data_IF_711011346497
#
_entry.id   IF_711011346497
#
_cell.length_a   1.000
_cell.length_b   1.000
_cell.length_c   1.000
_cell.angle_alpha   90.00
_cell.angle_beta   90.00
_cell.angle_gamma   90.00
#
_symmetry.space_group_name_H-M   'P 1'
#
loop_
_entity.id
_entity.type
_entity.pdbx_description
1 polymer ?
#
# COMPACT_ATOMS: atom_id res chain seq x y z
N UNK A 1 3.96 -12.92 6.21
CA UNK A 1 4.87 -11.09 6.26
C UNK A 1 3.98 -10.90 5.36
N UNK A 2 3.61 -9.72 5.16
CA UNK A 2 2.94 -8.76 4.28
C UNK A 2 4.04 -7.46 4.58
N UNK A 3 4.48 -7.15 3.08
CA UNK A 3 4.93 -5.18 3.12
C UNK A 3 4.13 -5.03 2.34
N UNK A 4 3.48 -3.54 2.41
CA UNK A 4 3.40 -2.97 1.21
C UNK A 4 4.13 -1.61 1.51
N UNK A 5 4.13 -0.75 0.11
CA UNK A 5 5.21 -0.26 0.03
C UNK A 5 4.79 1.11 -0.72
N UNK A 6 5.16 2.40 -0.29
CA UNK A 6 5.30 3.72 -1.54
C UNK A 6 5.62 3.17 -2.74
N UNK A 7 5.41 3.86 -3.63
CA UNK A 7 6.10 4.21 -5.11
C UNK A 7 7.37 4.00 -4.78
N UNK A 8 8.10 2.97 -5.49
CA UNK A 8 9.73 2.35 -5.36
C UNK A 8 9.89 1.73 -4.11
N UNK A 9 9.28 1.36 -3.32
CA UNK A 9 9.53 1.16 -2.37
C UNK A 9 9.25 -0.60 -2.20
N UNK A 10 10.05 -1.88 -2.26
CA UNK A 10 10.07 -3.00 -2.07
C UNK A 10 10.96 -3.68 -1.76
N UNK A 11 10.72 -4.66 -1.03
CA UNK A 11 12.12 -6.01 -0.37
C UNK A 11 13.80 -5.83 -1.36
N UNK A 12 13.58 -5.15 -2.71
CA UNK A 12 14.72 -5.08 -3.17
C UNK A 12 15.05 -3.84 -3.12
N UNK A 13 14.94 -3.20 -2.81
CA UNK A 13 14.92 -1.57 -2.72
C UNK A 13 15.38 -1.00 -1.65
N UNK A 14 14.70 -1.58 -0.62
CA UNK A 14 14.84 -1.03 1.02
C UNK A 14 15.42 -2.12 2.02
N UNK A 15 16.60 -1.92 2.43
CA UNK A 15 17.38 -2.79 2.98
C UNK A 15 16.56 -3.84 4.12
N UNK A 16 15.99 -3.08 5.02
CA UNK A 16 15.83 -3.79 5.99
C UNK A 16 14.72 -4.17 5.82
N UNK A 17 13.88 -3.98 4.37
CA UNK A 17 12.61 -5.14 3.96
C UNK A 17 13.80 -6.31 3.51
N UNK A 18 14.11 -5.78 2.53
CA UNK A 18 15.16 -7.08 2.07
C UNK A 18 15.79 -8.48 3.05
N UNK A 19 16.47 -7.38 4.41
CA UNK A 19 16.64 -8.33 5.22
C UNK A 19 15.46 -9.40 6.00
N UNK A 20 14.17 -8.46 6.35
CA UNK A 20 13.19 -8.92 6.62
C UNK A 20 12.33 -10.39 5.69
N UNK A 21 12.78 -10.03 4.75
CA UNK A 21 12.16 -11.44 3.66
C UNK A 21 13.07 -12.07 3.93
N UNK A 22 14.41 -12.23 3.73
CA UNK A 22 15.24 -13.38 3.18
C UNK A 22 14.77 -13.76 5.12
N UNK A 23 14.91 -12.72 5.93
CA UNK A 23 15.04 -13.97 7.61
C UNK A 23 13.40 -14.20 7.49
N UNK A 24 12.53 -13.86 7.21
CA UNK A 24 11.40 -14.61 6.83
C UNK A 24 10.57 -16.37 6.52
N UNK A 25 10.65 -17.68 6.92
CA UNK A 25 10.36 -18.47 6.50
C UNK A 25 8.90 -19.22 6.20
N UNK A 26 7.50 -18.63 6.92
CA UNK A 26 6.59 -18.22 6.72
C UNK A 26 6.08 -17.56 5.16
N UNK A 27 4.36 -17.89 5.03
CA UNK A 27 3.90 -16.91 3.61
C UNK A 27 4.52 -15.23 3.82
N UNK A 28 4.65 -15.31 2.43
CA UNK A 28 5.42 -13.57 2.03
C UNK A 28 4.59 -13.06 0.91
N UNK A 29 4.28 -12.15 1.15
CA UNK A 29 3.77 -10.76 0.08
C UNK A 29 4.79 -9.39 0.16
N UNK A 30 4.99 -9.24 -1.06
CA UNK A 30 5.55 -7.90 -1.14
C UNK A 30 4.50 -6.90 -1.98
N UNK A 31 3.66 -5.85 -1.91
CA UNK A 31 3.46 -5.25 -2.60
C UNK A 31 3.52 -3.77 -3.14
N UNK A 32 3.38 -2.93 -3.88
CA UNK A 32 3.90 -1.49 -3.90
C UNK A 32 2.23 -0.78 -4.52
N UNK A 33 2.08 0.07 -3.77
CA UNK A 33 0.96 0.82 -4.38
C UNK A 33 1.57 1.97 -5.08
N UNK A 34 1.35 1.99 -6.49
CA UNK A 34 2.04 2.82 -7.36
C UNK A 34 1.25 4.52 -7.04
N UNK A 35 2.49 5.55 -7.18
CA UNK A 35 1.76 6.43 -7.57
C UNK A 35 1.79 7.07 -5.79
N UNK A 36 1.48 5.90 -4.69
CA UNK A 36 1.87 6.25 -3.41
C UNK A 36 2.68 6.93 -2.56
N UNK A 37 2.64 8.09 -1.61
CA UNK A 37 3.79 8.33 -0.48
C UNK A 37 4.07 7.61 0.23
N UNK A 38 4.62 7.77 1.68
CA UNK A 38 4.71 7.22 2.68
C UNK A 38 3.80 7.31 3.49
N UNK A 39 2.97 8.65 3.67
CA UNK A 39 1.78 8.71 4.33
C UNK A 39 0.43 8.72 3.85
N UNK A 40 0.61 7.54 2.97
CA UNK A 40 -0.68 7.26 2.22
C UNK A 40 -1.37 6.31 3.09
N UNK A 41 -0.41 5.34 3.70
CA UNK A 41 -0.88 4.51 5.33
C UNK A 41 -1.37 4.95 6.39
N UNK A 42 -1.87 6.41 6.47
CA UNK A 42 -2.26 6.77 7.36
C UNK A 42 -3.67 7.52 7.34
N UNK A 43 -4.46 8.50 7.92
CA UNK A 43 -5.64 8.92 7.77
C UNK A 43 -4.83 10.27 7.17
N UNK A 44 -3.67 10.68 6.96
CA UNK A 44 -3.27 11.74 6.10
C UNK A 44 -3.83 11.68 4.36
N UNK A 45 -4.03 10.56 4.17
CA UNK A 45 -4.57 10.41 2.87
C UNK A 45 -6.10 11.04 2.73
N UNK A 46 -6.61 11.10 3.47
CA UNK A 46 -8.38 11.45 3.58
C UNK A 46 -8.24 12.89 4.15
N UNK A 47 -7.12 12.92 5.15
CA UNK A 47 -7.26 14.93 5.72
C UNK A 47 -6.74 15.68 5.14
N UNK A 48 -5.65 15.27 4.57
CA UNK A 48 -4.25 16.51 4.26
C UNK A 48 -4.99 16.89 2.79
N UNK A 49 -5.31 16.26 1.42
CA UNK A 49 -5.56 17.45 0.83
C UNK A 49 -6.89 18.56 1.07
N UNK A 50 -7.85 18.16 2.45
CA UNK A 50 -9.23 18.41 2.75
C UNK A 50 -8.41 19.86 3.52
N UNK A 51 -7.56 19.65 4.40
CA UNK A 51 -6.66 20.50 5.07
C UNK A 51 -5.88 21.77 4.22
N UNK A 52 -5.27 21.08 3.08
CA UNK A 52 -4.43 22.01 2.48
C UNK A 52 -5.27 22.60 1.16
N UNK A 53 -6.06 22.42 1.06
CA UNK A 53 -7.16 23.01 0.78
C UNK A 53 -8.07 23.87 1.11
N UNK A 54 -8.18 24.04 2.83
CA UNK A 54 -8.81 24.79 3.50
C UNK A 54 -8.08 26.00 4.13
N UNK A 55 -6.51 25.58 4.21
CA UNK A 55 -5.79 26.52 4.41
C UNK A 55 -4.96 27.08 3.21
N UNK A 56 -5.17 26.92 1.65
CA UNK A 56 -4.78 27.35 0.94
C UNK A 56 -2.98 27.29 0.34
N UNK A 57 -2.85 25.90 1.07
CA UNK A 57 -1.41 25.21 0.92
C UNK A 57 -1.55 24.57 -0.58
N UNK A 58 -0.10 24.86 -1.00
CA UNK A 58 0.33 24.22 -2.25
C UNK A 58 0.08 22.87 -2.43
N UNK A 59 -0.06 22.37 -3.80
CA UNK A 59 -0.46 20.87 -4.09
C UNK A 59 0.73 20.10 -3.73
N UNK A 60 1.53 20.92 -3.72
CA UNK A 60 2.69 20.02 -3.37
C UNK A 60 3.23 19.59 -2.61
N UNK A 61 2.39 20.10 -1.01
CA UNK A 61 2.23 19.49 0.87
C UNK A 61 1.64 18.28 0.34
N UNK A 62 0.62 18.21 -0.35
CA UNK A 62 -0.30 17.11 -0.46
C UNK A 62 0.57 16.03 -0.88
N UNK A 63 1.18 16.12 -2.46
CA UNK A 63 1.94 15.12 -3.13
C UNK A 63 3.15 14.86 -2.67
N UNK A 64 3.81 15.36 -2.30
CA UNK A 64 5.44 15.31 -1.00
C UNK A 64 5.03 14.26 -0.35
N UNK A 65 3.62 14.51 0.30
CA UNK A 65 3.33 13.23 1.64
C UNK A 65 2.62 11.95 1.48
N UNK A 66 1.53 12.15 0.50
CA UNK A 66 0.78 11.29 0.16
C UNK A 66 1.10 10.39 -1.39
N UNK A 67 1.74 11.35 -2.16
CA UNK A 67 2.11 10.95 -3.66
C UNK A 67 0.70 11.45 -4.36
N UNK A 68 0.83 10.56 -5.26
CA UNK A 68 -0.15 11.42 -7.10
C UNK A 68 -1.22 10.26 -6.83
N UNK A 69 -1.67 9.16 -6.16
CA UNK A 69 -2.36 8.13 -6.05
C UNK A 69 -3.56 8.70 -6.05
N UNK A 70 -4.73 8.56 -5.90
CA UNK A 70 -6.31 8.82 -5.78
C UNK A 70 -6.39 8.67 -4.18
N UNK A 71 -6.64 9.51 -3.20
CA UNK A 71 -6.54 9.23 -2.00
C UNK A 71 -7.86 8.20 -1.59
N UNK A 72 -9.01 8.36 -2.54
CA UNK A 72 -10.30 6.95 -2.07
C UNK A 72 -9.48 6.29 -2.51
N UNK A 73 -9.23 5.86 -3.75
CA UNK A 73 -8.45 4.63 -4.21
C UNK A 73 -7.38 4.32 -3.45
N UNK A 74 -6.77 4.51 -3.09
CA UNK A 74 -5.92 4.20 -2.37
C UNK A 74 -6.17 3.37 -0.81
N UNK A 75 -7.03 4.22 0.05
CA UNK A 75 -8.24 4.00 1.32
C UNK A 75 -8.72 2.37 0.76
N UNK A 76 -9.09 2.04 -0.36
CA UNK A 76 -9.82 1.05 -0.91
C UNK A 76 -9.19 0.13 -1.05
N UNK A 77 -7.57 0.32 -2.14
CA UNK A 77 -7.05 -0.94 -1.39
C UNK A 77 -6.07 -1.50 -0.50
N UNK A 78 -6.07 -0.25 0.40
CA UNK A 78 -5.63 -1.12 1.66
C UNK A 78 -7.22 -1.94 2.71
N UNK A 79 -7.87 -1.17 2.77
CA UNK A 79 -9.15 -2.15 2.88
C UNK A 79 -9.59 -2.95 2.52
N UNK A 80 -9.05 -3.41 1.16
CA UNK A 80 -9.23 -5.15 0.63
C UNK A 80 -8.05 -5.51 0.86
N UNK A 81 -6.56 -5.37 0.72
CA UNK A 81 -5.43 -5.91 0.38
C UNK A 81 -4.90 -6.46 2.26
N UNK A 82 -5.28 -5.42 2.92
CA UNK A 82 -5.11 -5.82 4.94
C UNK A 82 -5.73 -6.75 5.42
N UNK A 83 -7.28 -6.56 5.26
CA UNK A 83 -7.79 -7.56 5.60
C UNK A 83 -7.65 -8.81 4.97
N UNK A 84 -7.80 -9.01 3.78
CA UNK A 84 -7.45 -10.23 2.84
C UNK A 84 -6.47 -10.93 3.51
N UNK A 85 -4.96 -10.29 3.49
CA UNK A 85 -3.93 -10.71 4.32
C UNK A 85 -4.02 -11.79 5.28
N UNK A 86 -4.75 -10.94 6.73
CA UNK A 86 -5.08 -11.34 7.44
C UNK A 86 -6.48 -12.46 7.98
N UNK A 87 -7.56 -12.45 6.83
CA UNK A 87 -8.65 -13.40 6.40
C UNK A 87 -8.03 -15.46 6.05
N UNK A 88 -6.98 -14.89 5.31
CA UNK A 88 -6.43 -15.69 4.67
C UNK A 88 -4.90 -16.15 5.64
N UNK A 89 -4.57 -15.62 6.19
CA UNK A 89 -3.59 -16.19 7.10
C UNK A 89 -3.65 -16.36 8.85
N UNK A 90 -4.55 -15.89 8.84
CA UNK A 90 -5.19 -16.29 10.75
C UNK A 90 -6.58 -16.82 10.36
N UNK A 91 -7.85 -16.64 9.61
CA UNK A 91 -8.95 -16.82 9.76
C UNK A 91 -9.03 -18.01 8.69
N UNK A 92 -8.06 -18.89 7.64
CA UNK A 92 -8.04 -19.61 6.53
C UNK A 92 -9.07 -19.41 5.63
N UNK A 93 -9.64 -18.16 5.30
CA UNK A 93 -10.64 -17.88 4.54
C UNK A 93 -10.22 -17.57 2.73
N UNK A 94 -11.05 -17.39 1.99
CA UNK A 94 -10.55 -17.31 0.58
C UNK A 94 -10.90 -15.91 0.54
N UNK A 95 -9.29 -15.21 -0.05
CA UNK A 95 -9.08 -13.67 -0.61
C UNK A 95 -9.83 -13.44 -2.10
N UNK A 96 -10.45 -14.72 -2.54
CA UNK A 96 -10.91 -14.83 -4.01
C UNK A 96 -9.82 -14.55 -5.10
N UNK A 97 -8.39 -14.88 -4.37
CA UNK A 97 -7.19 -14.88 -5.83
C UNK A 97 -7.04 -13.40 -5.54
N UNK A 98 -6.95 -12.67 -4.53
CA UNK A 98 -7.28 -10.94 -4.71
C UNK A 98 -5.04 -10.87 -4.39
N UNK A 99 -4.90 -11.53 -3.44
CA UNK A 99 -3.25 -12.00 -2.52
C UNK A 99 -2.27 -13.17 -3.98
N UNK A 100 -3.41 -13.12 -4.99
CA UNK A 100 -2.51 -14.44 -5.75
C UNK A 100 -1.59 -13.60 -7.17
N UNK A 101 -1.78 -12.26 -7.32
CA UNK A 101 -1.76 -11.53 -8.30
C UNK A 101 -1.96 -10.21 -8.66
N UNK A 102 -2.03 -9.75 -9.49
CA UNK A 102 -2.52 -8.46 -10.11
C UNK A 102 -3.99 -8.67 -10.63
N UNK A 103 -4.87 -7.30 -9.45
CA UNK A 103 -6.40 -7.35 -10.18
C UNK A 103 -6.61 -6.19 -10.72
N UNK A 104 -7.53 -6.67 -12.04
CA UNK A 104 -8.18 -5.50 -12.65
C UNK A 104 -8.71 -4.25 -11.82
N UNK A 105 -8.98 -5.05 -10.90
CA UNK A 105 -10.10 -3.72 -9.62
C UNK A 105 -9.04 -2.93 -8.91
N UNK A 106 -7.78 -3.51 -9.12
CA UNK A 106 -6.85 -2.59 -7.75
C UNK A 106 -5.81 -2.02 -8.86
N UNK A 107 -5.64 -1.72 -9.92
CA UNK A 107 -4.53 -1.61 -11.17
C UNK A 107 -3.11 -0.97 -10.34
N UNK A 108 -3.59 -0.22 -9.65
CA UNK A 108 -2.59 0.77 -8.96
C UNK A 108 -1.54 -0.28 -8.01
N UNK A 109 -1.97 -1.79 -7.69
CA UNK A 109 -0.97 -2.59 -6.82
C UNK A 109 -0.25 -3.24 -7.22
N UNK A 110 0.87 -3.55 -7.83
CA UNK A 110 1.90 -3.98 -7.96
C UNK A 110 2.68 -5.03 -6.79
N UNK A 111 2.31 -6.52 -7.67
CA UNK A 111 3.13 -7.31 -6.92
C UNK A 111 4.53 -7.36 -7.18
N UNK A 112 5.37 -8.00 -5.91
CA UNK A 112 7.19 -7.77 -6.50
C UNK A 112 7.69 -9.30 -6.16
N UNK A 113 7.75 -10.34 -7.51
CA UNK A 113 8.46 -11.22 -6.79
C UNK A 113 9.62 -11.69 -6.01
#
# INVERSE_FOLDING_TARGET
>A
MLTMGKDGNDHHTVPSWGALWEHSSGPRLDLTLLGSGHATYTDATSMLPRIAARLGLPEKVVTDAIGTVDPERAVAVQRAYVPAFFDRELRHRDDAGLLDGPSARYPEVRFTD
#
